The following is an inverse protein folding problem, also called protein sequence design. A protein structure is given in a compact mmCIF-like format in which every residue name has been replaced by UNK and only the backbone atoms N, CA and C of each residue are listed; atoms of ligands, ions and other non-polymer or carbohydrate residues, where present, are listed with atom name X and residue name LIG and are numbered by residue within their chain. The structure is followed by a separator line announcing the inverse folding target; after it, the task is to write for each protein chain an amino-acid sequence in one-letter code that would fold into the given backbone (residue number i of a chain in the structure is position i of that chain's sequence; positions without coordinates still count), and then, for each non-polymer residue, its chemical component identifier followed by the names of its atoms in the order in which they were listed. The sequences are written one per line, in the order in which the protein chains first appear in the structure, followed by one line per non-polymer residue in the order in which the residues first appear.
data_IF_824793561374
#
_entry.id   IF_824793561374
#
_cell.length_a   1.000
_cell.length_b   1.000
_cell.length_c   1.000
_cell.angle_alpha   90.00
_cell.angle_beta   90.00
_cell.angle_gamma   90.00
#
_symmetry.space_group_name_H-M   'P 1'
#
loop_
_entity.id
_entity.type
_entity.pdbx_description
1 polymer ?
#
# COMPACT_ATOMS: atom_id res chain seq x y z
N UNK A 1 10.93 12.66 0.55
CA UNK A 1 10.53 12.91 2.09
C UNK A 1 9.02 12.49 1.70
N UNK A 2 8.20 11.67 2.92
CA UNK A 2 7.22 11.30 2.96
C UNK A 2 5.85 12.46 3.55
N UNK A 3 4.91 12.41 2.40
CA UNK A 3 3.79 13.40 2.74
C UNK A 3 2.15 12.82 2.84
N UNK A 4 1.51 12.76 3.88
CA UNK A 4 -0.06 12.85 3.57
C UNK A 4 -0.37 13.33 2.17
N UNK A 5 -1.25 12.80 1.89
CA UNK A 5 -1.81 12.78 0.34
C UNK A 5 -2.38 14.03 0.36
N UNK A 6 -2.36 15.16 -0.33
CA UNK A 6 -3.24 16.16 -0.58
C UNK A 6 -4.05 16.66 -1.59
N UNK A 7 -5.05 17.54 -1.32
CA UNK A 7 -5.78 17.45 -2.58
C UNK A 7 -4.83 17.94 -4.11
N UNK A 8 -3.92 19.12 -3.78
CA UNK A 8 -2.68 19.52 -4.54
C UNK A 8 -2.02 17.85 -5.21
N UNK A 9 -2.15 16.94 -4.98
CA UNK A 9 -1.30 16.16 -5.70
C UNK A 9 -2.32 15.01 -5.20
N UNK A 10 -3.33 14.71 -5.53
CA UNK A 10 -4.46 13.55 -5.47
C UNK A 10 -4.46 12.78 -7.06
N UNK A 11 -4.79 14.36 -7.99
CA UNK A 11 -4.20 13.41 -9.66
C UNK A 11 -3.00 12.59 -9.57
N UNK A 12 -1.62 13.05 -9.28
CA UNK A 12 -0.74 12.19 -9.58
C UNK A 12 -0.52 10.86 -9.08
N UNK A 13 -1.33 11.18 -7.61
CA UNK A 13 -1.37 10.14 -6.79
C UNK A 13 -2.10 8.95 -7.68
N UNK A 14 -3.39 9.18 -8.32
CA UNK A 14 -4.43 8.42 -8.93
C UNK A 14 -3.73 7.89 -10.39
N UNK A 15 -3.26 8.75 -10.99
CA UNK A 15 -2.48 8.33 -11.91
C UNK A 15 -1.43 6.91 -11.68
N UNK A 16 -0.67 7.05 -10.42
CA UNK A 16 0.12 5.92 -9.50
C UNK A 16 -0.90 4.89 -9.52
N UNK A 17 -2.01 5.08 -8.95
CA UNK A 17 -3.23 3.85 -8.31
C UNK A 17 -3.19 3.36 -9.38
N UNK A 18 -3.59 3.88 -10.48
CA UNK A 18 -3.91 2.83 -12.28
C UNK A 18 -2.71 2.30 -12.61
N UNK A 19 -2.03 2.71 -12.13
CA UNK A 19 -0.53 1.84 -12.73
C UNK A 19 -0.23 0.73 -11.92
N UNK A 20 -0.61 1.09 -10.69
CA UNK A 20 -0.62 -0.69 -9.65
C UNK A 20 -2.25 -1.18 -10.06
N UNK A 21 -3.23 -0.55 -9.96
CA UNK A 21 -4.70 -1.36 -10.04
C UNK A 21 -4.80 -1.37 -11.65
N UNK A 22 -4.26 -1.43 -12.74
CA UNK A 22 -5.03 -1.16 -13.90
C UNK A 22 -5.82 -1.29 -14.27
N UNK A 23 -7.04 -1.80 -13.60
CA UNK A 23 -8.55 -2.43 -13.70
C UNK A 23 -9.57 -0.83 -13.28
N UNK A 24 -9.00 -0.24 -12.40
CA UNK A 24 -8.93 1.51 -12.55
C UNK A 24 -9.18 2.61 -13.61
N UNK A 25 -10.10 3.49 -13.51
CA UNK A 25 -9.52 4.79 -14.43
C UNK A 25 -8.95 5.79 -12.90
N UNK A 26 -8.24 6.97 -13.40
CA UNK A 26 -8.13 7.90 -12.46
C UNK A 26 -9.51 8.70 -12.22
N UNK A 27 -10.90 9.17 -12.84
CA UNK A 27 -11.69 9.72 -11.94
C UNK A 27 -12.49 8.64 -11.59
N UNK A 28 -12.32 7.16 -11.49
CA UNK A 28 -12.89 6.07 -10.08
C UNK A 28 -12.00 6.09 -9.57
N UNK A 29 -10.54 6.35 -9.32
CA UNK A 29 -10.04 6.35 -8.29
C UNK A 29 -10.40 7.71 -6.88
N UNK A 30 -10.10 8.92 -7.84
CA UNK A 30 -10.66 9.94 -7.38
C UNK A 30 -11.89 10.01 -6.54
N UNK A 31 -13.20 9.74 -7.19
CA UNK A 31 -14.22 9.61 -6.86
C UNK A 31 -14.13 8.54 -5.47
N UNK A 32 -13.58 7.37 -5.48
CA UNK A 32 -13.64 6.65 -4.31
C UNK A 32 -12.43 7.57 -3.27
N UNK A 33 -11.83 7.92 -3.38
CA UNK A 33 -10.80 8.89 -2.44
C UNK A 33 -12.08 10.22 -1.88
N UNK A 34 -12.68 10.66 -2.79
CA UNK A 34 -13.88 11.60 -2.02
C UNK A 34 -14.81 10.88 -1.25
N UNK A 35 -15.31 9.60 -1.66
CA UNK A 35 -16.05 8.76 -0.65
C UNK A 35 -16.08 8.33 0.33
N UNK A 36 -14.30 8.37 0.86
CA UNK A 36 -13.53 8.55 2.01
C UNK A 36 -13.02 6.46 2.05
N UNK A 37 -12.96 6.30 0.58
CA UNK A 37 -12.53 3.98 0.32
C UNK A 37 -11.01 4.44 0.73
N UNK A 38 -10.04 5.94 0.61
CA UNK A 38 -8.94 5.94 0.78
C UNK A 38 -8.27 6.66 2.41
N UNK A 39 -8.22 6.09 3.33
CA UNK A 39 -7.97 6.47 4.13
C UNK A 39 -6.73 7.52 4.90
N UNK A 40 -5.83 6.56 4.50
CA UNK A 40 -3.92 7.00 5.40
C UNK A 40 -3.38 6.63 3.90
N UNK A 41 -2.98 7.81 3.38
CA UNK A 41 -2.53 7.74 1.63
C UNK A 41 -1.33 8.69 1.96
N UNK A 42 -0.58 8.46 1.48
CA UNK A 42 1.02 9.20 1.70
C UNK A 42 2.06 8.29 0.49
N UNK A 43 2.11 10.08 0.18
CA UNK A 43 3.93 10.02 -1.26
C UNK A 43 5.00 10.43 -0.91
N UNK A 44 5.87 9.68 -1.22
CA UNK A 44 7.18 9.92 -1.46
C UNK A 44 7.97 10.96 -2.58
N UNK A 45 8.31 12.29 -2.18
CA UNK A 45 8.40 13.32 -2.76
C UNK A 45 10.23 13.24 -3.43
N UNK A 46 10.31 12.81 -4.47
CA UNK A 46 12.06 13.28 -4.56
C UNK A 46 12.16 14.49 -5.65
N UNK A 47 12.90 15.14 -4.79
CA UNK A 47 12.96 16.54 -5.30
C UNK A 47 11.89 17.69 -5.43
N UNK A 48 10.60 17.04 -4.60
CA UNK A 48 9.23 17.73 -5.07
C UNK A 48 8.83 17.06 -6.04
N UNK A 49 9.02 16.13 -6.56
CA UNK A 49 8.17 14.98 -7.46
C UNK A 49 7.90 14.15 -7.12
N UNK A 50 6.25 13.67 -6.82
CA UNK A 50 6.13 12.00 -6.62
C UNK A 50 6.62 11.11 -7.29
N UNK A 51 7.31 10.74 -6.67
CA UNK A 51 8.13 9.65 -7.02
C UNK A 51 7.35 7.93 -6.86
N UNK A 52 6.82 8.00 -5.92
CA UNK A 52 5.72 7.02 -5.05
C UNK A 52 4.70 7.11 -4.14
N UNK A 53 3.45 5.93 -3.96
CA UNK A 53 2.70 6.35 -2.90
C UNK A 53 2.88 4.84 -2.30
N UNK A 54 2.33 5.47 -1.11
CA UNK A 54 1.98 4.31 -0.03
C UNK A 54 0.34 4.24 0.65
N UNK A 55 -0.05 3.29 0.48
CA UNK A 55 -1.72 3.28 1.15
C UNK A 55 -1.68 2.51 1.76
N UNK A 56 -2.56 2.76 3.21
CA UNK A 56 -2.13 2.00 4.78
C UNK A 56 -3.98 2.40 5.09
N UNK A 57 -4.04 1.31 5.74
CA UNK A 57 -4.98 0.98 7.22
C UNK A 57 -4.72 -0.09 7.96
N UNK A 58 -5.67 0.08 8.61
CA UNK A 58 -5.30 -0.61 10.18
C UNK A 58 -6.70 -1.49 10.30
N UNK A 59 -6.83 -2.91 10.29
CA UNK A 59 -7.53 -3.84 10.11
C UNK A 59 -8.14 -4.34 11.63
N UNK A 60 -8.82 -4.09 12.18
CA UNK A 60 -9.44 -4.89 13.40
C UNK A 60 -10.23 -6.69 13.61
N UNK A 61 -10.66 -6.99 11.99
CA UNK A 61 -10.66 -8.22 12.07
C UNK A 61 -9.90 -9.02 11.46
N UNK A 62 -9.88 -10.21 11.23
CA UNK A 62 -8.55 -11.21 11.66
C UNK A 62 -8.13 -10.80 9.87
N UNK A 63 -6.75 -10.93 10.07
CA UNK A 63 -6.04 -10.79 8.79
C UNK A 63 -4.96 -12.23 9.16
N UNK A 64 -4.81 -12.70 7.99
CA UNK A 64 -4.05 -13.92 7.49
C UNK A 64 -3.23 -13.66 8.42
N UNK A 65 -2.25 -14.55 9.08
CA UNK A 65 -0.90 -15.53 9.72
C UNK A 65 -0.72 -14.00 10.59
N UNK A 66 -1.64 -13.48 10.91
CA UNK A 66 -1.43 -12.41 12.43
C UNK A 66 -2.07 -13.34 13.70
N UNK A 67 -1.39 -12.59 14.70
CA UNK A 67 -2.18 -13.06 16.01
C UNK A 67 -2.64 -12.24 17.14
N UNK A 68 -2.54 -11.19 16.29
CA UNK A 68 -2.84 -10.33 17.36
C UNK A 68 -4.02 -9.40 16.53
N UNK A 69 -4.56 -7.90 17.32
CA UNK A 69 -5.71 -6.74 16.89
C UNK A 69 -5.19 -6.00 17.16
N UNK A 70 -5.12 -4.14 16.91
CA UNK A 70 -5.32 -4.50 15.42
C UNK A 70 -3.85 -4.58 14.81
N UNK A 71 -4.18 -4.70 13.29
CA UNK A 71 -3.10 -4.59 12.88
C UNK A 71 -3.16 -3.67 11.41
N UNK A 72 -1.66 -3.44 11.37
CA UNK A 72 -1.26 -2.63 10.07
C UNK A 72 -1.36 -3.11 8.80
N UNK A 73 -1.97 -3.14 7.85
CA UNK A 73 -2.25 -3.32 6.72
C UNK A 73 -1.68 -2.58 5.08
N UNK A 74 -0.95 -2.78 4.75
CA UNK A 74 -0.18 -2.28 3.70
C UNK A 74 -1.00 -2.64 2.29
N UNK A 75 -2.24 -1.33 2.15
CA UNK A 75 -3.39 -2.01 0.59
C UNK A 75 -2.86 -1.58 -0.21
N UNK A 76 -1.16 -0.62 -0.40
CA UNK A 76 -1.17 -0.42 -1.88
C UNK A 76 0.40 0.11 -1.61
N UNK A 77 1.49 -0.22 -2.38
CA UNK A 77 2.41 0.63 -2.50
C UNK A 77 2.68 0.61 -4.23
N UNK A 78 3.38 1.58 -4.44
CA UNK A 78 3.79 1.39 -5.89
C UNK A 78 5.04 2.68 -5.74
N UNK A 79 6.01 2.48 -6.46
CA UNK A 79 7.51 3.10 -7.43
C UNK A 79 7.31 3.44 -8.51
N UNK A 80 7.37 4.63 -9.04
CA UNK A 80 7.63 5.13 -10.26
C UNK A 80 8.71 4.02 -11.14
N UNK A 81 8.47 3.94 -11.98
CA UNK A 81 9.69 2.90 -12.65
C UNK A 81 10.72 3.76 -13.26
N UNK A 82 11.13 4.83 -12.73
CA UNK A 82 12.51 5.95 -13.43
C UNK A 82 13.25 6.17 -11.77
N UNK A 83 11.89 5.56 -10.62
CA UNK A 83 12.80 5.91 -9.60
C UNK A 83 12.68 4.81 -8.32
N UNK A 84 12.82 3.65 -9.53
CA UNK A 84 13.17 2.39 -8.02
C UNK A 84 14.58 2.63 -8.51
N UNK A 85 15.28 1.39 -7.84
CA UNK A 85 16.67 0.97 -7.28
C UNK A 85 17.16 2.41 -6.59
N UNK A 86 16.56 3.08 -5.78
CA UNK A 86 16.61 4.11 -4.82
C UNK A 86 16.31 4.14 -3.61
N UNK A 87 15.97 3.10 -2.84
CA UNK A 87 15.69 2.45 -1.57
C UNK A 87 14.61 3.19 -1.41
N UNK A 88 13.74 3.56 -2.28
CA UNK A 88 12.42 4.41 -1.47
C UNK A 88 11.26 3.54 -1.52
N UNK A 89 11.16 2.21 -2.26
CA UNK A 89 10.41 1.49 -1.08
C UNK A 89 10.82 0.95 0.30
N UNK A 90 12.09 0.63 0.62
CA UNK A 90 12.40 0.81 1.83
C UNK A 90 11.99 1.54 2.80
N UNK A 91 12.42 2.72 2.51
CA UNK A 91 12.05 3.91 3.26
C UNK A 91 10.57 3.86 3.12
N UNK A 92 9.15 3.75 2.26
CA UNK A 92 7.93 3.73 2.69
C UNK A 92 7.82 2.30 3.69
N UNK A 93 8.07 1.17 3.34
CA UNK A 93 8.34 0.54 4.46
C UNK A 93 8.49 0.70 6.03
N UNK A 94 9.59 1.34 6.14
CA UNK A 94 9.95 1.80 7.52
C UNK A 94 8.84 2.98 7.49
N UNK A 95 8.13 3.38 7.33
CA UNK A 95 7.51 4.61 7.34
C UNK A 95 5.98 3.66 7.73
N UNK A 96 5.57 2.66 7.22
CA UNK A 96 4.35 2.47 6.95
C UNK A 96 4.56 1.59 8.80
N UNK A 97 5.94 0.91 9.13
CA UNK A 97 6.42 0.24 10.47
C UNK A 97 6.17 1.54 11.68
N UNK A 98 6.52 2.51 11.49
CA UNK A 98 6.27 3.28 12.31
C UNK A 98 5.00 3.87 12.81
N UNK A 99 4.37 3.93 11.61
CA UNK A 99 2.89 4.50 11.43
C UNK A 99 2.29 3.20 11.78
N UNK A 100 2.38 2.01 12.06
CA UNK A 100 1.41 0.94 12.56
C UNK A 100 1.60 0.86 14.09
N UNK A 101 2.74 0.92 14.68
CA UNK A 101 3.05 1.11 15.83
C UNK A 101 2.37 2.15 16.56
N UNK A 102 2.45 3.46 16.24
CA UNK A 102 1.60 4.59 16.54
C UNK A 102 -0.19 4.52 16.49
N UNK A 103 -0.48 3.59 15.75
CA UNK A 103 -2.04 3.22 16.03
C UNK A 103 -2.24 1.51 16.43
N UNK A 104 -0.78 1.45 17.53
CA UNK A 104 -1.45 0.12 18.51
C UNK A 104 -1.09 -1.38 18.31
N UNK A 105 -0.47 -1.23 16.21
CA UNK A 105 -0.69 -2.19 15.95
C UNK A 105 1.11 -2.80 16.12
N UNK A 106 0.89 -4.38 16.40
CA UNK A 106 2.20 -4.61 17.06
C UNK A 106 2.54 -5.81 15.36
N UNK A 107 1.60 -5.90 14.63
CA UNK A 107 2.20 -6.46 13.36
C UNK A 107 1.67 -5.60 11.95
N UNK A 108 2.36 -5.96 11.27
CA UNK A 108 1.85 -5.19 9.97
C UNK A 108 1.63 -6.76 8.64
N UNK A 109 1.11 -6.58 8.02
CA UNK A 109 0.36 -7.26 7.16
C UNK A 109 0.58 -6.58 5.74
N UNK A 110 0.43 -7.01 4.49
CA UNK A 110 0.17 -7.20 3.35
C UNK A 110 0.07 -8.45 2.44
N UNK A 111 -0.40 -8.39 1.27
CA UNK A 111 -0.68 -9.39 0.37
C UNK A 111 0.01 -9.08 -1.34
N UNK A 112 0.04 -10.08 -1.46
CA UNK A 112 -0.56 -9.46 -3.81
C UNK A 112 -0.47 -10.96 -4.09
N UNK A 113 -1.12 -11.00 -5.10
CA UNK A 113 -1.51 -11.97 -6.11
C UNK A 113 -0.60 -13.05 -6.38
N UNK A 114 -0.97 -14.55 -6.70
CA UNK A 114 -0.31 -15.42 -6.50
C UNK A 114 1.07 -15.28 -7.67
N UNK A 115 0.89 -14.51 -8.87
CA UNK A 115 1.61 -14.54 -10.18
C UNK A 115 2.55 -13.63 -9.74
N UNK A 116 2.08 -13.15 -9.29
CA UNK A 116 3.39 -11.95 -9.14
C UNK A 116 4.64 -11.77 -8.18
N UNK A 117 5.48 -12.49 -8.64
CA UNK A 117 7.17 -13.20 -8.58
C UNK A 117 7.62 -11.76 -7.97
N UNK A 118 7.47 -10.75 -8.41
CA UNK A 118 8.54 -9.72 -8.10
C UNK A 118 7.70 -8.77 -7.19
N UNK A 119 6.58 -9.02 -6.90
CA UNK A 119 5.97 -8.15 -5.29
C UNK A 119 6.53 -9.31 -4.16
N UNK A 120 6.46 -10.44 -4.58
CA UNK A 120 7.05 -11.75 -3.48
C UNK A 120 8.20 -11.86 -3.28
N UNK A 121 8.82 -11.12 -3.93
CA UNK A 121 11.08 -11.21 -3.92
C UNK A 121 10.81 -9.85 -3.33
N UNK A 122 9.82 -8.83 -3.65
CA UNK A 122 10.24 -7.13 -2.81
C UNK A 122 9.51 -7.66 -0.95
N UNK A 123 9.08 -8.30 -0.97
CA UNK A 123 8.16 -8.44 0.51
C UNK A 123 9.11 -9.03 1.35
N UNK A 124 10.03 -10.37 0.61
CA UNK A 124 10.82 -11.04 1.34
C UNK A 124 11.92 -10.42 1.30
N UNK A 125 13.24 -9.46 0.59
CA UNK A 125 13.84 -8.55 0.71
C UNK A 125 13.77 -7.34 1.86
N UNK A 126 12.28 -7.17 2.13
CA UNK A 126 12.19 -5.89 3.37
C UNK A 126 11.44 -6.57 4.46
N UNK A 127 11.83 -7.61 4.44
CA UNK A 127 11.73 -8.54 6.04
C UNK A 127 10.10 -9.49 6.03
N UNK A 128 9.32 -9.32 5.14
CA UNK A 128 8.29 -9.54 5.38
C UNK A 128 8.81 -11.53 5.17
N UNK A 129 7.28 -12.45 5.83
CA UNK A 129 7.93 -13.56 5.86
C UNK A 129 6.15 -14.17 5.75
N UNK A 130 6.44 -14.81 3.91
CA UNK A 130 5.03 -15.78 3.73
C UNK A 130 4.66 -16.24 4.92
N UNK A 131 3.34 -15.79 5.09
CA UNK A 131 2.05 -16.92 5.83
C UNK A 131 1.58 -17.86 5.13
N UNK A 132 0.58 -17.59 3.86
CA UNK A 132 -0.24 -18.19 3.89
C UNK A 132 -0.22 -18.24 1.85
N UNK A 133 -0.99 -18.77 1.45
CA UNK A 133 -1.67 -18.77 -0.22
C UNK A 133 -2.88 -18.86 -0.42
N UNK A 134 -3.98 -18.24 -0.46
CA UNK A 134 -5.23 -18.23 -0.57
C UNK A 134 -5.88 -18.66 -1.99
N UNK A 135 -7.17 -19.19 -2.06
CA UNK A 135 -7.59 -19.47 -3.06
C UNK A 135 -9.26 -18.53 -3.09
N UNK A 136 -9.61 -17.02 -3.22
CA UNK A 136 -10.55 -16.59 -2.91
C UNK A 136 -11.74 -16.98 -3.97
N UNK A 137 -13.25 -17.58 -2.96
CA UNK A 137 -14.31 -16.78 -3.66
C UNK A 137 -15.33 -16.47 -3.84
N UNK A 138 -16.32 -16.23 -4.41
CA UNK A 138 -17.35 -16.03 -4.46
C UNK A 138 -18.72 -16.15 -5.11
N UNK A 139 -19.95 -15.86 -4.70
CA UNK A 139 -20.99 -15.73 -5.29
C UNK A 139 -22.05 -14.82 -5.01
N UNK A 140 -22.61 -14.90 -6.38
CA UNK A 140 -23.76 -13.57 -5.90
C UNK A 140 -25.00 -14.39 -5.85
N UNK A 141 -25.50 -13.69 -5.13
CA UNK A 141 -26.94 -14.10 -4.70
C UNK A 141 -28.19 -13.32 -5.33
#
# INVERSE_FOLDING_TARGET
MIIPLTKENENTWAEMCVALWPDLTVDEVLRMNHEGLFKNEFLYLDNDEAAAFLSLSVRYDYVEGTDSSPVGYIEGIYVKPEFRRKGIAEKLIDHAKKWSLKYDCSELASDCTLDNVTSQAFHKSVGFEEANRLVCYTMKL
#
